data_IF_656864607364
#
_entry.id   IF_656864607364
#
_cell.length_a   1.000
_cell.length_b   1.000
_cell.length_c   1.000
_cell.angle_alpha   90.00
_cell.angle_beta   90.00
_cell.angle_gamma   90.00
#
_symmetry.space_group_name_H-M   'P 1'
#
loop_
_entity.id
_entity.type
_entity.pdbx_description
1 polymer ?
#
# COMPACT_ATOMS: atom_id res chain seq x y z
N UNK A 1 -13.45 12.37 -5.82
CA UNK A 1 -13.67 10.92 -4.92
C UNK A 1 -12.31 10.13 -5.11
N UNK A 2 -11.60 10.03 -6.23
CA UNK A 2 -10.71 9.37 -6.72
C UNK A 2 -9.41 9.28 -5.83
N UNK A 3 -8.89 11.13 -5.39
CA UNK A 3 -7.90 11.11 -4.77
C UNK A 3 -7.87 11.08 -3.16
N UNK A 4 -9.00 11.16 -3.02
CA UNK A 4 -9.20 11.18 -1.58
C UNK A 4 -9.11 9.29 -1.18
N UNK A 5 -9.37 8.50 -2.13
CA UNK A 5 -8.81 7.48 -2.10
C UNK A 5 -7.84 6.76 -2.69
N UNK A 6 -6.80 7.36 -3.10
CA UNK A 6 -5.48 7.37 -2.92
C UNK A 6 -4.78 7.86 -2.06
N UNK A 7 -5.25 8.54 -1.08
CA UNK A 7 -4.52 9.55 -0.20
C UNK A 7 -4.80 7.87 1.17
N UNK A 8 -6.10 7.65 1.18
CA UNK A 8 -6.66 7.07 2.29
C UNK A 8 -5.51 5.62 2.01
N UNK A 9 -5.72 5.17 0.77
CA UNK A 9 -4.98 3.77 0.68
C UNK A 9 -3.25 3.91 1.13
N UNK A 10 -2.52 5.40 0.85
CA UNK A 10 -1.40 5.66 1.08
C UNK A 10 -1.05 5.40 2.72
N UNK A 11 -1.92 6.55 3.43
CA UNK A 11 -1.78 6.45 4.98
C UNK A 11 -1.94 5.07 5.06
N UNK A 12 -3.22 4.25 4.70
CA UNK A 12 -3.15 2.69 5.19
C UNK A 12 -1.44 1.95 4.90
N UNK A 13 -1.37 2.19 3.82
CA UNK A 13 0.51 1.57 3.50
C UNK A 13 1.33 1.86 4.70
N UNK A 14 1.03 3.33 5.58
CA UNK A 14 2.08 4.27 6.15
C UNK A 14 1.75 2.93 7.31
N UNK A 15 0.64 2.92 7.91
CA UNK A 15 -0.41 2.46 9.09
C UNK A 15 0.37 0.69 9.50
N UNK A 16 0.22 0.22 8.25
CA UNK A 16 1.58 -1.32 8.35
C UNK A 16 2.32 -1.00 8.62
N UNK A 17 3.33 0.12 8.13
CA UNK A 17 4.52 -0.12 8.59
C UNK A 17 4.77 0.66 10.27
N UNK A 18 3.88 1.39 10.83
CA UNK A 18 3.80 1.67 11.64
C UNK A 18 3.51 0.84 13.17
N UNK A 19 2.50 -0.37 12.44
CA UNK A 19 2.21 -1.26 13.50
C UNK A 19 3.34 -2.62 13.52
N UNK A 20 3.72 -2.19 12.43
CA UNK A 20 5.33 -2.96 12.70
C UNK A 20 5.99 -3.12 13.18
N UNK A 21 6.90 -1.85 13.89
CA UNK A 21 7.53 -1.36 14.34
C UNK A 21 7.30 -1.34 15.69
N UNK A 22 6.00 -1.55 15.88
CA UNK A 22 5.44 -0.93 17.44
C UNK A 22 4.39 -2.61 17.53
N UNK A 23 4.03 -3.43 17.16
CA UNK A 23 2.98 -4.09 17.39
C UNK A 23 3.50 -5.65 16.57
N UNK A 24 4.83 -6.31 16.79
CA UNK A 24 5.62 -7.22 15.83
C UNK A 24 4.52 -8.31 16.01
N UNK A 25 4.15 -8.53 17.18
CA UNK A 25 3.16 -9.86 17.50
C UNK A 25 2.11 -9.71 16.70
N UNK A 26 1.04 -8.51 16.60
CA UNK A 26 -0.20 -8.27 16.29
C UNK A 26 -0.34 -8.64 14.74
N UNK A 27 0.76 -8.10 13.91
CA UNK A 27 1.01 -7.99 12.44
C UNK A 27 0.91 -9.57 12.06
N UNK A 28 1.48 -10.45 13.10
CA UNK A 28 1.84 -11.79 12.07
C UNK A 28 -0.06 -12.28 12.02
N UNK A 29 -0.41 -12.01 13.11
CA UNK A 29 -2.17 -12.66 12.81
C UNK A 29 -3.30 -11.80 11.45
N UNK A 30 -2.49 -10.69 11.44
CA UNK A 30 -3.06 -9.73 10.25
C UNK A 30 -2.11 -9.61 8.76
N UNK A 31 -1.56 -10.77 8.59
CA UNK A 31 -0.48 -9.96 8.11
C UNK A 31 -1.14 -10.50 6.14
N UNK A 32 -2.15 -11.96 6.33
CA UNK A 32 -2.94 -11.66 5.44
C UNK A 32 -3.48 -10.50 5.04
N UNK A 33 -4.10 -10.15 5.67
CA UNK A 33 -5.11 -8.58 5.79
C UNK A 33 -4.15 -7.55 4.78
N UNK A 34 -3.12 -7.68 5.41
CA UNK A 34 -2.31 -6.56 5.12
C UNK A 34 -1.95 -6.52 3.58
N UNK A 35 -1.47 -8.05 3.46
CA UNK A 35 -1.30 -8.62 1.94
C UNK A 35 -2.16 -8.00 1.08
N UNK A 36 -2.94 -8.87 1.63
CA UNK A 36 -4.90 -8.60 0.49
C UNK A 36 -4.52 -7.23 0.35
N UNK A 37 -5.01 -6.48 1.37
CA UNK A 37 -4.83 -4.53 1.20
C UNK A 37 -3.53 -4.21 0.14
N UNK A 38 -2.14 -4.46 0.64
CA UNK A 38 -1.04 -4.11 -0.02
C UNK A 38 -1.53 -4.45 -2.18
N UNK A 39 -1.82 -5.46 -2.20
CA UNK A 39 -2.19 -6.16 -3.78
C UNK A 39 -3.66 -5.15 -4.27
N UNK A 40 -4.66 -4.54 -3.22
CA UNK A 40 -5.99 -3.96 -3.70
C UNK A 40 -5.13 -2.18 -4.26
N UNK A 41 -3.71 -2.03 -3.42
CA UNK A 41 -3.39 -0.96 -3.34
C UNK A 41 -2.40 -0.57 -4.51
N UNK A 42 -1.73 -1.72 -4.95
CA UNK A 42 -0.94 -2.03 -6.01
C UNK A 42 -1.81 -1.88 -7.50
N UNK A 43 -2.90 -2.43 -7.49
CA UNK A 43 -4.13 -2.66 -8.89
C UNK A 43 -4.41 -1.54 -8.85
N UNK A 44 -5.00 -0.59 -8.10
CA UNK A 44 -5.69 0.59 -7.55
C UNK A 44 -4.81 1.89 -7.88
N UNK A 45 -3.03 1.84 -7.62
CA UNK A 45 -2.30 2.59 -7.94
C UNK A 45 -2.21 2.26 -9.85
N UNK A 46 -1.83 1.31 -10.45
CA UNK A 46 -1.42 0.97 -11.35
C UNK A 46 -3.13 1.37 -12.70
N UNK A 47 -3.74 1.09 -11.80
CA UNK A 47 -5.18 1.90 -12.81
C UNK A 47 -5.25 3.26 -12.68
N UNK A 48 -4.95 4.25 -11.57
CA UNK A 48 -4.90 5.17 -11.64
C UNK A 48 -3.69 6.28 -12.49
N UNK A 49 -2.69 5.49 -12.41
CA UNK A 49 -1.63 5.81 -13.45
C UNK A 49 -1.81 5.55 -14.81
N UNK A 50 -2.65 4.76 -15.03
CA UNK A 50 -3.27 4.65 -16.96
C UNK A 50 -4.46 5.63 -17.40
N UNK A 51 -4.97 5.99 -15.69
CA UNK A 51 -5.96 6.85 -15.95
C UNK A 51 -6.08 8.40 -16.26
N UNK A 52 -6.93 8.97 -17.18
CA UNK A 52 -6.69 10.38 -17.08
C UNK A 52 -7.22 11.14 -16.32
N UNK A 53 -6.24 12.12 -15.67
CA UNK A 53 -6.91 13.26 -14.64
C UNK A 53 -8.20 13.65 -14.65
N UNK A 54 -8.48 14.09 -14.18
CA UNK A 54 -9.97 14.73 -13.63
C UNK A 54 -9.68 16.14 -14.31
N UNK A 55 -10.43 16.47 -14.92
CA UNK A 55 -10.82 18.17 -15.89
C UNK A 55 -10.40 19.11 -14.94
N UNK A 56 -10.14 19.17 -13.42
CA UNK A 56 -10.00 20.23 -12.56
C UNK A 56 -8.66 19.76 -11.90
N UNK A 57 -8.46 18.69 -12.33
CA UNK A 57 -7.20 18.42 -11.57
C UNK A 57 -5.78 18.55 -12.03
N UNK A 58 -4.63 18.94 -11.23
CA UNK A 58 -3.29 19.05 -11.66
C UNK A 58 -3.08 17.47 -11.67
N UNK A 59 -2.57 17.26 -13.32
CA UNK A 59 -1.57 15.94 -13.78
C UNK A 59 -0.75 15.67 -13.11
N UNK A 60 0.58 16.60 -12.47
CA UNK A 60 1.29 16.31 -12.01
C UNK A 60 0.94 15.57 -10.57
N UNK A 61 0.21 16.36 -9.91
CA UNK A 61 -0.08 16.04 -8.36
C UNK A 61 -0.95 14.48 -8.21
N UNK A 62 -1.89 14.39 -9.32
CA UNK A 62 -2.58 13.22 -9.27
C UNK A 62 -1.10 11.96 -9.61
N UNK A 63 -0.22 12.33 -10.96
CA UNK A 63 0.11 11.24 -10.97
C UNK A 63 1.71 10.80 -9.73
N UNK A 64 1.71 12.02 -9.35
CA UNK A 64 2.79 11.62 -8.38
C UNK A 64 2.41 11.10 -6.65
N UNK A 65 0.84 10.93 -6.79
CA UNK A 65 0.14 10.44 -5.57
C UNK A 65 0.19 8.75 -6.17
N UNK A 66 0.05 8.55 -7.53
CA UNK A 66 -0.29 7.30 -8.15
C UNK A 66 1.08 6.66 -7.98
N UNK A 67 2.13 7.33 -8.03
CA UNK A 67 3.28 6.42 -8.37
C UNK A 67 4.04 6.34 -6.91
N UNK A 68 3.32 7.07 -6.18
CA UNK A 68 3.71 6.93 -4.63
C UNK A 68 3.39 5.55 -3.85
N UNK A 69 2.20 5.44 -4.64
CA UNK A 69 0.90 4.70 -3.78
C UNK A 69 1.32 3.06 -4.51
N UNK A 70 2.38 3.44 -5.58
CA UNK A 70 2.48 2.20 -6.36
C UNK A 70 3.73 1.62 -5.87
N UNK A 71 4.76 2.44 -5.76
CA UNK A 71 6.08 2.62 -4.47
C UNK A 71 5.81 1.58 -3.03
N UNK A 72 5.03 2.25 -2.54
CA UNK A 72 4.43 2.19 -1.35
C UNK A 72 4.06 0.64 -1.33
N UNK A 73 3.29 0.26 -2.29
CA UNK A 73 2.37 -0.63 -2.36
C UNK A 73 3.92 -2.21 -3.04
N UNK A 74 4.35 -2.02 -3.47
CA UNK A 74 5.69 -2.68 -3.67
C UNK A 74 6.83 -3.07 -2.39
N UNK A 75 7.20 -2.05 -2.24
CA UNK A 75 8.15 -1.95 -0.57
C UNK A 75 6.75 -2.72 0.45
N UNK A 76 5.65 -2.66 0.39
CA UNK A 76 5.39 -3.52 1.76
C UNK A 76 4.93 -5.04 1.34
N UNK A 77 4.76 -5.25 0.12
CA UNK A 77 4.60 -6.94 -0.23
C UNK A 77 5.98 -7.18 -0.24
N UNK A 78 7.12 -6.52 -0.95
CA UNK A 78 8.47 -7.05 -0.57
C UNK A 78 8.44 -7.35 0.97
N UNK A 79 8.05 -6.29 1.71
CA UNK A 79 8.27 -6.37 3.25
C UNK A 79 7.86 -7.60 3.94
N UNK A 80 6.19 -8.18 3.33
CA UNK A 80 5.82 -9.14 3.95
C UNK A 80 6.20 -10.01 3.62
N UNK A 81 6.68 -10.78 1.88
CA UNK A 81 7.46 -11.67 2.15
C UNK A 81 8.83 -11.77 2.49
N UNK A 82 9.23 -11.07 2.74
CA UNK A 82 11.02 -11.02 3.67
C UNK A 82 10.28 -11.04 4.80
N UNK A 83 9.35 -11.50 5.66
CA UNK A 83 8.86 -11.33 6.78
C UNK A 83 8.06 -13.13 6.81
N UNK A 84 7.21 -13.54 5.87
CA UNK A 84 7.41 -15.22 5.62
C UNK A 84 8.29 -15.34 5.49
N UNK A 85 9.53 -15.05 4.84
CA UNK A 85 10.74 -16.06 4.70
C UNK A 85 11.77 -15.94 6.01
N UNK A 86 11.75 -14.64 6.73
CA UNK A 86 12.51 -14.79 7.70
C UNK A 86 12.43 -15.07 9.37
N UNK A 87 10.14 -15.39 9.41
CA UNK A 87 9.94 -15.53 11.03
C UNK A 87 9.28 -16.60 10.41
N UNK A 88 9.25 -18.48 9.32
CA UNK A 88 8.16 -18.49 9.27
C UNK A 88 7.27 -19.75 10.44
N UNK A 89 8.30 -19.61 12.14
CA UNK A 89 7.59 -20.56 12.53
C UNK A 89 6.44 -19.93 13.20
N UNK A 90 5.96 -18.76 13.15
CA UNK A 90 4.73 -18.20 13.20
C UNK A 90 3.56 -18.01 12.28
N UNK A 91 3.28 -18.79 11.15
CA UNK A 91 2.56 -19.15 10.39
C UNK A 91 1.67 -20.72 10.64
#
# INVERSE_FOLDING_TARGET
MRRVILILLILMQVMFFINYIINDGVIFFNIYVWALLSLISLTAGWKATNSEPNLYENSNIHLALSITLLLMSVMSLIFILLIIITRPYFL
#
